data_IF_505092654084
#
_entry.id   IF_505092654084
#
_cell.length_a   1.000
_cell.length_b   1.000
_cell.length_c   1.000
_cell.angle_alpha   90.00
_cell.angle_beta   90.00
_cell.angle_gamma   90.00
#
_symmetry.space_group_name_H-M   'P 1'
#
loop_
_entity.id
_entity.type
_entity.pdbx_description
1 polymer ?
#
# COMPACT_ATOMS: atom_id res chain seq x y z
N UNK A 1 -1.82 -8.43 3.54
CA UNK A 1 -3.32 -9.56 3.54
C UNK A 1 -3.58 -9.28 2.04
N UNK A 2 -4.02 -7.93 1.74
CA UNK A 2 -5.04 -7.61 0.67
C UNK A 2 -4.09 -7.90 -0.81
N UNK A 3 -3.29 -7.34 -0.85
CA UNK A 3 -2.37 -8.42 -2.19
C UNK A 3 -2.58 -9.99 -2.32
N UNK A 4 -2.51 -10.86 -1.38
CA UNK A 4 -2.72 -11.89 -0.73
C UNK A 4 -4.38 -12.42 -1.41
N UNK A 5 -5.12 -12.00 -1.10
CA UNK A 5 -6.48 -12.46 -1.09
C UNK A 5 -7.25 -11.72 -1.96
N UNK A 6 -7.00 -10.69 -2.70
CA UNK A 6 -7.44 -9.95 -3.74
C UNK A 6 -8.72 -9.12 -3.40
N UNK A 7 -8.69 -9.36 -2.08
CA UNK A 7 -9.85 -8.43 -0.98
C UNK A 7 -9.63 -6.92 -0.38
N UNK A 8 -10.58 -6.31 -0.71
CA UNK A 8 -10.64 -5.04 0.03
C UNK A 8 -10.91 -4.93 1.54
N UNK A 9 -9.85 -4.14 2.40
CA UNK A 9 -9.20 -4.26 3.82
C UNK A 9 -11.35 -4.10 4.53
N UNK A 10 -12.04 -3.57 4.13
CA UNK A 10 -13.08 -3.59 4.12
C UNK A 10 -14.37 -3.75 3.12
N UNK A 11 -15.13 -4.47 3.35
CA UNK A 11 -16.00 -4.61 2.77
C UNK A 11 -17.55 -4.74 2.36
N UNK A 12 -17.93 -3.61 1.85
CA UNK A 12 -19.27 -3.18 3.00
C UNK A 12 -20.41 -4.04 1.90
N UNK A 13 -20.16 -4.63 0.50
CA UNK A 13 -21.09 -5.28 -0.43
C UNK A 13 -21.47 -6.61 0.53
N UNK A 14 -21.48 -6.88 1.43
CA UNK A 14 -21.73 -7.70 2.21
C UNK A 14 -22.44 -7.46 3.33
N UNK A 15 -24.15 -7.89 2.97
CA UNK A 15 -25.38 -7.52 4.04
C UNK A 15 -25.55 -7.17 4.91
N UNK A 16 -25.01 -8.47 5.87
CA UNK A 16 -25.08 -8.80 7.63
C UNK A 16 -23.61 -8.34 7.73
N UNK A 17 -22.52 -8.61 7.41
CA UNK A 17 -21.37 -8.51 8.34
C UNK A 17 -20.49 -7.92 7.52
N UNK A 18 -19.71 -6.66 8.26
CA UNK A 18 -18.65 -5.98 7.36
C UNK A 18 -17.50 -6.90 8.17
N UNK A 19 -16.69 -7.81 7.50
CA UNK A 19 -15.87 -8.64 7.51
C UNK A 19 -14.72 -7.90 7.56
N UNK A 20 -13.79 -7.58 8.74
CA UNK A 20 -12.40 -6.86 8.77
C UNK A 20 -11.47 -8.28 8.17
N UNK A 21 -11.02 -7.59 7.18
CA UNK A 21 -10.09 -8.51 6.53
C UNK A 21 -8.95 -8.96 7.57
N UNK A 22 -8.43 -8.30 7.84
CA UNK A 22 -7.38 -8.44 8.87
C UNK A 22 -7.77 -9.82 10.08
N UNK A 23 -9.09 -9.38 10.54
CA UNK A 23 -9.42 -10.69 11.67
C UNK A 23 -9.79 -11.75 10.81
N UNK A 24 -10.49 -11.70 10.05
CA UNK A 24 -10.89 -13.07 9.08
C UNK A 24 -9.29 -14.02 8.51
N UNK A 25 -8.06 -13.00 7.73
CA UNK A 25 -7.30 -13.91 6.96
C UNK A 25 -6.57 -14.59 8.11
N UNK A 26 -6.24 -13.94 9.30
CA UNK A 26 -5.63 -14.80 10.69
C UNK A 26 -6.29 -15.80 11.04
N UNK A 27 -7.69 -15.97 10.95
CA UNK A 27 -8.77 -17.38 11.64
C UNK A 27 -8.56 -18.82 10.50
N UNK A 28 -8.32 -17.68 8.71
CA UNK A 28 -8.31 -18.90 7.58
C UNK A 28 -7.20 -19.85 7.36
N UNK A 29 -7.50 -20.60 6.39
CA UNK A 29 -6.07 -21.98 5.76
C UNK A 29 -5.79 -21.29 4.92
N UNK A 30 -4.37 -21.63 4.73
CA UNK A 30 -3.70 -20.57 3.31
C UNK A 30 -4.48 -20.38 2.44
N UNK A 31 -5.23 -22.09 1.64
CA UNK A 31 -5.64 -22.19 0.64
C UNK A 31 -6.89 -20.95 0.23
N UNK A 32 -7.51 -21.04 1.72
CA UNK A 32 -8.69 -20.57 1.54
C UNK A 32 -8.09 -18.61 1.39
N UNK A 33 -7.30 -18.17 1.79
CA UNK A 33 -6.43 -17.00 1.27
C UNK A 33 -5.44 -16.59 0.13
N UNK A 34 -5.56 -17.53 -0.52
CA UNK A 34 -5.13 -16.83 -2.02
C UNK A 34 -5.96 -16.23 -2.62
N UNK A 35 -5.76 -15.26 -3.87
CA UNK A 35 -6.40 -14.97 -5.04
C UNK A 35 -6.39 -16.24 -5.99
N UNK A 36 -7.90 -16.30 -6.12
CA UNK A 36 -8.18 -17.24 -7.23
C UNK A 36 -7.61 -17.11 -8.30
N UNK A 37 -7.39 -15.63 -8.51
CA UNK A 37 -6.73 -15.20 -10.29
C UNK A 37 -5.33 -15.32 -10.04
N UNK A 38 -4.86 -15.77 -9.34
CA UNK A 38 -3.20 -15.76 -8.79
C UNK A 38 -2.58 -17.21 -9.73
N UNK A 39 -1.73 -17.20 -10.41
CA UNK A 39 -1.33 -18.36 -11.06
C UNK A 39 -0.15 -18.26 -10.53
N UNK A 40 0.25 -19.72 -10.23
CA UNK A 40 1.74 -20.18 -9.48
C UNK A 40 2.20 -21.35 -9.79
N UNK A 41 3.10 -21.79 -10.00
CA UNK A 41 3.83 -22.91 -9.61
C UNK A 41 4.25 -23.85 -8.39
N UNK A 42 4.56 -24.69 -7.84
CA UNK A 42 4.67 -24.95 -6.58
C UNK A 42 5.55 -24.27 -5.96
N UNK A 43 7.31 -23.70 -6.68
CA UNK A 43 8.01 -23.20 -6.55
C UNK A 43 7.45 -21.81 -5.65
N UNK A 44 6.79 -21.14 -6.51
CA UNK A 44 5.99 -20.21 -6.51
C UNK A 44 4.92 -19.91 -5.20
N UNK A 45 4.40 -21.48 -4.76
CA UNK A 45 3.36 -21.60 -3.68
C UNK A 45 4.39 -21.62 -2.70
N UNK A 46 5.28 -22.43 -2.64
CA UNK A 46 5.99 -22.17 -0.88
C UNK A 46 6.62 -21.07 -0.60
N UNK A 47 7.34 -20.18 -1.64
CA UNK A 47 7.45 -18.91 -1.26
C UNK A 47 6.43 -17.89 -1.04
N UNK A 48 4.95 -18.12 -1.41
CA UNK A 48 4.15 -17.83 -1.08
C UNK A 48 3.53 -17.64 0.28
N UNK A 49 3.26 -19.15 0.67
CA UNK A 49 3.05 -19.36 1.87
C UNK A 49 3.96 -18.69 3.08
N UNK A 50 5.05 -19.06 2.79
CA UNK A 50 5.98 -17.92 3.33
C UNK A 50 5.95 -16.39 3.68
N UNK A 51 5.47 -15.88 2.44
CA UNK A 51 4.90 -14.33 2.52
C UNK A 51 3.59 -14.55 3.03
N UNK A 52 2.40 -15.42 3.27
CA UNK A 52 1.16 -15.24 4.07
C UNK A 52 1.50 -15.55 5.50
N UNK A 53 2.54 -16.38 6.25
CA UNK A 53 2.96 -16.46 6.96
C UNK A 53 3.14 -15.06 7.81
N UNK A 54 4.61 -14.58 7.04
CA UNK A 54 4.35 -13.50 7.58
C UNK A 54 3.87 -12.53 7.82
N UNK A 55 2.55 -12.03 6.65
CA UNK A 55 1.34 -11.42 6.78
C UNK A 55 0.74 -11.51 8.03
N UNK A 56 0.45 -12.79 8.67
CA UNK A 56 -0.20 -13.45 9.38
C UNK A 56 0.15 -12.66 10.84
N UNK A 57 1.66 -13.04 11.10
CA UNK A 57 2.41 -12.33 11.91
C UNK A 57 2.24 -10.83 12.20
N UNK A 58 2.47 -10.23 10.70
CA UNK A 58 1.64 -8.62 11.02
C UNK A 58 0.63 -7.80 11.24
N UNK A 59 -0.46 -9.03 11.09
CA UNK A 59 -1.98 -8.74 11.30
C UNK A 59 -1.99 -9.18 12.48
N UNK A 60 -1.24 -9.09 13.80
CA UNK A 60 -1.32 -10.13 15.41
C UNK A 60 -1.95 -8.91 15.68
N UNK A 61 -2.83 -9.25 16.78
CA UNK A 61 -3.79 -8.61 17.74
C UNK A 61 -2.79 -7.80 18.66
N UNK A 62 -2.38 -8.86 19.49
CA UNK A 62 -1.20 -8.32 19.99
C UNK A 62 -0.10 -7.06 19.66
N UNK A 63 0.15 -5.70 19.84
CA UNK A 63 1.33 -5.40 19.34
C UNK A 63 2.72 -6.02 19.58
N UNK A 64 2.75 -6.40 19.94
CA UNK A 64 4.67 -7.23 21.27
C UNK A 64 4.56 -8.24 19.98
N UNK A 65 3.20 -8.83 19.63
CA UNK A 65 3.86 -10.71 18.73
C UNK A 65 4.08 -10.21 17.53
N UNK A 66 3.69 -8.82 16.87
CA UNK A 66 4.25 -8.26 15.48
C UNK A 66 5.32 -7.98 15.48
N UNK A 67 6.19 -8.78 14.16
CA UNK A 67 7.77 -8.34 13.84
C UNK A 67 8.24 -6.99 14.02
N UNK A 68 9.27 -7.14 13.95
CA UNK A 68 9.86 -5.62 13.44
C UNK A 68 9.69 -5.31 12.02
N UNK A 69 9.31 -4.27 11.28
CA UNK A 69 9.31 -4.27 9.67
C UNK A 69 11.17 -4.30 9.25
N UNK A 70 12.01 -4.47 10.20
CA UNK A 70 13.38 -4.73 9.86
C UNK A 70 13.17 -6.41 9.30
N UNK A 71 12.47 -7.01 10.47
CA UNK A 71 12.79 -8.45 9.63
C UNK A 71 11.60 -8.87 8.56
N UNK A 72 10.64 -8.29 8.69
CA UNK A 72 10.17 -8.52 7.35
C UNK A 72 10.18 -7.79 6.25
N UNK A 73 11.20 -7.05 6.00
CA UNK A 73 12.11 -6.67 5.04
C UNK A 73 13.54 -7.60 4.75
N UNK A 74 13.78 -7.81 5.72
CA UNK A 74 14.61 -9.22 5.57
C UNK A 74 14.18 -10.84 4.92
N UNK A 75 12.95 -10.88 5.35
CA UNK A 75 12.06 -12.01 5.08
C UNK A 75 11.84 -11.96 3.74
N UNK A 76 11.45 -10.62 2.94
CA UNK A 76 10.79 -10.38 2.05
C UNK A 76 11.64 -9.96 0.73
N UNK A 77 12.81 -9.90 1.47
CA UNK A 77 13.92 -9.56 0.34
C UNK A 77 14.56 -10.37 -0.51
N UNK A 78 14.77 -11.41 -0.10
CA UNK A 78 15.36 -12.70 -1.33
C UNK A 78 13.99 -13.29 -1.95
N UNK A 79 12.61 -12.99 -1.63
CA UNK A 79 11.38 -13.76 -1.91
C UNK A 79 11.29 -12.44 -3.33
N UNK A 80 11.59 -11.69 -3.53
CA UNK A 80 11.44 -10.52 -4.64
C UNK A 80 12.47 -10.45 -5.85
N UNK A 81 12.55 -10.60 -6.86
CA UNK A 81 13.23 -10.37 -7.79
C UNK A 81 13.06 -8.75 -7.86
N UNK A 82 14.13 -8.11 -8.24
CA UNK A 82 13.95 -6.60 -8.71
C UNK A 82 13.11 -6.46 -9.26
N UNK A 83 11.96 -5.81 -9.34
CA UNK A 83 10.94 -5.24 -10.24
C UNK A 83 11.57 -3.71 -10.99
N UNK A 84 11.55 -4.35 -12.39
CA UNK A 84 12.38 -3.37 -13.12
C UNK A 84 10.92 -2.70 -13.64
N UNK A 85 10.66 -1.28 -14.03
CA UNK A 85 9.23 -0.32 -14.85
C UNK A 85 9.89 -1.01 -16.03
N UNK A 86 7.97 -1.35 -16.65
CA UNK A 86 8.65 -1.46 -18.48
C UNK A 86 9.15 -0.30 -18.81
N UNK A 87 9.79 -0.53 -19.68
CA UNK A 87 10.32 0.89 -20.92
C UNK A 87 9.06 1.44 -21.31
N UNK A 88 8.53 2.61 -20.67
CA UNK A 88 7.69 3.65 -21.51
C UNK A 88 7.33 3.12 -23.03
N UNK A 89 6.31 2.67 -23.18
CA UNK A 89 5.79 2.71 -24.60
C UNK A 89 6.22 4.00 -24.91
N UNK A 90 6.71 4.10 -26.54
CA UNK A 90 6.92 5.55 -27.34
C UNK A 90 5.28 6.13 -27.25
N UNK A 91 4.41 5.62 -27.01
CA UNK A 91 2.98 6.43 -27.11
C UNK A 91 2.55 7.04 -25.88
N UNK A 92 3.08 6.01 -24.60
CA UNK A 92 3.11 6.89 -23.81
C UNK A 92 4.02 7.45 -22.37
N UNK A 93 4.87 8.20 -23.65
CA UNK A 93 5.76 9.59 -23.49
C UNK A 93 4.52 10.63 -23.68
N UNK A 94 3.20 10.78 -23.45
CA UNK A 94 2.39 11.77 -23.04
C UNK A 94 2.79 12.23 -21.45
N UNK A 95 4.00 13.30 -21.44
CA UNK A 95 3.47 13.67 -20.62
C UNK A 95 1.99 14.54 -20.52
N UNK A 96 1.73 14.68 -18.79
CA UNK A 96 0.98 15.44 -17.84
C UNK A 96 1.10 16.81 -18.63
N UNK A 97 -0.53 17.02 -19.53
CA UNK A 97 -0.85 18.34 -19.62
C UNK A 97 -0.99 19.21 -18.39
N UNK A 98 0.25 19.43 -17.86
CA UNK A 98 -0.20 20.20 -16.63
C UNK A 98 0.05 21.37 -17.02
N UNK A 99 -0.74 22.64 -16.31
CA UNK A 99 -0.92 24.04 -17.00
C UNK A 99 0.04 24.78 -16.57
N UNK A 100 0.96 23.64 -15.82
CA UNK A 100 2.71 24.83 -15.20
C UNK A 100 3.39 23.21 -14.70
N UNK A 101 4.45 23.78 -14.78
CA UNK A 101 5.51 22.20 -14.47
C UNK A 101 6.27 22.52 -13.01
N UNK A 102 6.30 21.23 -12.57
CA UNK A 102 6.56 20.99 -11.23
C UNK A 102 6.87 21.85 -10.29
N UNK A 103 8.46 22.69 -10.89
CA UNK A 103 9.53 23.72 -10.36
C UNK A 103 7.94 24.86 -10.56
N UNK A 104 7.45 25.24 -10.65
CA UNK A 104 6.55 26.22 -10.88
C UNK A 104 5.24 25.87 -9.52
N UNK A 105 4.50 24.55 -9.88
CA UNK A 105 3.92 24.20 -8.92
C UNK A 105 4.45 24.34 -7.41
N UNK A 106 5.56 23.69 -7.45
CA UNK A 106 6.24 24.10 -6.19
C UNK A 106 6.47 26.07 -5.43
N UNK A 107 6.90 26.36 -6.69
CA UNK A 107 6.87 27.68 -6.42
C UNK A 107 5.87 28.54 -5.95
N UNK A 108 4.68 27.73 -6.15
CA UNK A 108 3.47 28.54 -6.16
C UNK A 108 2.64 28.45 -4.52
N UNK A 109 2.86 26.89 -4.06
CA UNK A 109 2.64 26.72 -3.16
C UNK A 109 3.70 26.71 -2.10
N UNK A 110 4.85 27.36 -1.87
CA UNK A 110 6.03 28.31 -1.29
C UNK A 110 5.31 29.45 -0.86
N UNK A 111 4.90 30.07 -2.21
CA UNK A 111 4.39 31.75 -1.45
C UNK A 111 2.99 31.76 -1.54
N UNK A 112 2.36 30.53 -1.11
CA UNK A 112 1.06 30.82 -0.67
C UNK A 112 1.11 30.74 0.78
N UNK A 113 1.76 29.62 0.92
CA UNK A 113 2.77 29.41 2.54
C UNK A 113 2.85 30.98 3.06
N UNK A 114 3.89 31.31 2.10
CA UNK A 114 4.32 32.71 2.96
C UNK A 114 2.88 33.70 3.20
N UNK A 115 1.87 33.63 2.35
CA UNK A 115 0.71 34.76 2.37
C UNK A 115 0.00 34.41 3.28
N UNK A 116 0.05 33.17 4.26
CA UNK A 116 -0.71 32.69 5.31
C UNK A 116 -0.38 33.42 6.58
N UNK A 117 0.90 33.51 6.14
CA UNK A 117 1.40 34.50 7.55
C UNK A 117 1.04 35.90 7.63
N UNK A 118 1.21 36.13 6.27
CA UNK A 118 1.05 38.06 6.18
C UNK A 118 -0.91 38.00 6.92
N UNK A 119 -2.00 37.12 6.78
CA UNK A 119 -3.03 37.15 6.64
C UNK A 119 -3.42 36.86 8.71
N UNK A 120 -2.25 36.24 8.84
CA UNK A 120 -2.47 36.31 10.67
C UNK A 120 -2.48 37.59 11.37
N UNK A 121 -1.05 38.12 10.82
CA UNK A 121 -0.51 39.15 11.51
C UNK A 121 -1.21 40.56 11.18
N UNK A 122 -2.49 40.76 10.60
CA UNK A 122 -3.47 41.83 9.74
C UNK A 122 -5.05 41.37 11.31
N UNK A 123 -5.39 40.36 11.21
CA UNK A 123 -6.67 40.18 12.57
C UNK A 123 -6.41 40.75 13.49
N UNK A 124 -4.92 40.80 14.11
CA UNK A 124 -4.63 41.56 15.36
C UNK A 124 -4.68 42.77 15.95
N UNK A 125 -4.63 43.81 14.44
CA UNK A 125 -4.98 45.00 14.32
C UNK A 125 -6.12 45.61 14.01
N UNK A 126 -7.41 45.64 14.81
CA UNK A 126 -8.52 45.68 14.96
C UNK A 126 -9.25 45.78 16.01
#
# INVERSE_FOLDING_TARGET
MGMITGKRALDDSQQDNVINLAEWFIKQSFENVIDPAMKMDEEGLESFRTIAELARHCCEKEPNKRPDMRYVVHVLAPLVEIWKPAEPDADDMHGMDLPMSLPEEMSKWKNLEGMSSILEDTIQEN
#
